data_IF_094201082344
#
_entry.id   IF_094201082344
#
_cell.length_a   1.000
_cell.length_b   1.000
_cell.length_c   1.000
_cell.angle_alpha   90.00
_cell.angle_beta   90.00
_cell.angle_gamma   90.00
#
_symmetry.space_group_name_H-M   'P 1'
#
loop_
_entity.id
_entity.type
_entity.pdbx_description
1 polymer ?
#
# COMPACT_ATOMS: atom_id res chain seq x y z
N UNK A 1 -15.95 22.07 38.01
CA UNK A 1 -15.39 22.54 37.09
C UNK A 1 -13.61 22.78 37.34
N UNK A 2 -13.18 22.38 36.31
CA UNK A 2 -11.54 22.00 36.05
C UNK A 2 -11.26 23.42 35.67
N UNK A 3 -10.04 24.44 36.52
CA UNK A 3 -9.73 25.47 35.90
C UNK A 3 -8.78 25.43 33.82
N UNK A 4 -9.44 25.20 33.22
CA UNK A 4 -9.22 24.82 31.92
C UNK A 4 -8.22 26.58 31.61
N UNK A 5 -8.22 27.54 32.47
CA UNK A 5 -7.11 28.48 32.72
C UNK A 5 -5.51 27.80 33.32
N UNK A 6 -5.61 26.94 33.30
CA UNK A 6 -4.41 26.60 34.06
C UNK A 6 -3.24 26.53 33.01
N UNK A 7 -2.39 27.25 33.09
CA UNK A 7 -1.55 27.42 32.10
C UNK A 7 -1.15 26.01 31.51
N UNK A 8 -0.70 24.64 32.16
CA UNK A 8 -0.41 23.72 32.45
C UNK A 8 -1.50 22.87 31.19
N UNK A 9 -2.52 22.84 31.44
CA UNK A 9 -3.79 22.06 30.46
C UNK A 9 -3.52 23.12 29.62
N UNK A 10 -3.50 24.40 29.66
CA UNK A 10 -3.46 25.18 27.62
C UNK A 10 -1.95 24.73 27.13
N UNK A 11 -1.46 24.41 27.94
CA UNK A 11 0.10 23.84 26.79
C UNK A 11 -0.09 22.74 26.35
N UNK A 12 -0.72 21.78 27.15
CA UNK A 12 -0.68 20.50 26.46
C UNK A 12 -1.55 20.24 25.68
N UNK A 13 -2.72 20.77 25.30
CA UNK A 13 -3.96 21.32 24.16
C UNK A 13 -3.32 21.78 23.10
N UNK A 14 -2.50 22.90 22.91
CA UNK A 14 -1.90 23.37 22.57
C UNK A 14 -0.54 22.53 21.64
N UNK A 15 -0.04 22.01 22.65
CA UNK A 15 0.84 21.10 21.94
C UNK A 15 0.19 20.10 21.22
N UNK A 16 -0.82 19.22 21.75
CA UNK A 16 -1.36 18.18 21.11
C UNK A 16 -1.90 18.75 19.80
N UNK A 17 -3.31 19.63 19.75
CA UNK A 17 -3.19 20.21 18.30
C UNK A 17 -2.34 20.26 17.16
N UNK A 18 -1.54 21.16 17.73
CA UNK A 18 0.26 21.21 16.66
C UNK A 18 0.23 19.48 16.04
N UNK A 19 0.55 18.74 17.46
CA UNK A 19 1.10 17.19 17.08
C UNK A 19 -0.55 16.50 15.97
N UNK A 20 -1.45 16.78 16.81
CA UNK A 20 -2.28 16.15 15.38
C UNK A 20 -2.42 16.83 14.47
N UNK A 21 -1.91 18.24 13.66
CA UNK A 21 -2.70 18.86 12.56
C UNK A 21 -1.01 18.18 11.58
N UNK A 22 -0.37 18.18 12.31
CA UNK A 22 0.96 17.66 11.72
C UNK A 22 0.99 16.21 11.32
N UNK A 23 0.60 15.37 12.50
CA UNK A 23 0.42 13.94 12.19
C UNK A 23 -0.66 13.57 10.95
N UNK A 24 -2.01 14.27 11.13
CA UNK A 24 -2.95 14.29 9.97
C UNK A 24 -2.79 14.35 8.46
N UNK A 25 -2.02 15.53 8.41
CA UNK A 25 -0.64 16.09 7.26
C UNK A 25 -0.38 15.22 6.80
N UNK A 26 0.59 14.79 7.05
CA UNK A 26 1.42 13.47 7.15
C UNK A 26 1.11 12.20 6.45
N UNK A 27 -0.35 11.82 7.36
CA UNK A 27 -1.07 10.56 7.18
C UNK A 27 -1.88 10.72 5.48
N UNK A 28 -2.60 12.05 5.50
CA UNK A 28 -3.02 12.61 3.85
C UNK A 28 -2.40 12.26 3.03
N UNK A 29 -0.80 12.66 3.06
CA UNK A 29 -0.14 12.63 1.88
C UNK A 29 0.51 11.36 2.02
N UNK A 30 0.31 10.39 2.66
CA UNK A 30 1.04 9.19 2.53
C UNK A 30 -0.11 8.53 1.80
N UNK A 31 -2.02 8.66 1.88
CA UNK A 31 -2.75 7.93 1.76
C UNK A 31 -2.94 8.53 -0.05
N UNK A 32 -2.83 9.92 -0.30
CA UNK A 32 -3.12 10.46 -1.91
C UNK A 32 -1.72 9.88 -2.05
N UNK A 33 -0.46 9.18 -2.02
CA UNK A 33 0.38 8.26 -2.42
C UNK A 33 0.04 7.02 -2.49
N UNK A 34 -0.54 6.62 -1.93
CA UNK A 34 -1.25 5.07 -1.89
C UNK A 34 -2.08 5.07 -0.56
N UNK A 35 -3.38 4.14 -0.69
CA UNK A 35 -3.91 4.44 0.50
C UNK A 35 -3.33 3.26 1.64
N UNK A 36 -2.92 2.54 1.27
CA UNK A 36 -2.29 1.26 2.39
C UNK A 36 -1.46 2.07 2.97
N UNK A 37 -0.79 2.64 3.03
CA UNK A 37 0.25 3.01 3.53
C UNK A 37 -0.21 4.00 4.82
N UNK A 38 -1.51 4.49 4.17
CA UNK A 38 -1.94 5.26 5.62
C UNK A 38 -2.97 4.37 6.78
N UNK A 39 -2.79 3.30 6.14
CA UNK A 39 -3.67 2.52 7.02
C UNK A 39 -3.76 2.47 8.60
N UNK A 40 -2.31 1.80 8.43
CA UNK A 40 -1.33 2.36 10.08
C UNK A 40 -1.81 3.27 10.95
N UNK A 41 -0.51 4.66 10.46
CA UNK A 41 -0.80 5.88 10.54
C UNK A 41 -2.12 5.99 10.97
N UNK A 42 -3.41 5.76 10.16
CA UNK A 42 -4.56 6.25 10.46
C UNK A 42 -4.93 5.60 11.52
N UNK A 43 -4.65 4.67 11.91
CA UNK A 43 -5.31 3.20 13.00
C UNK A 43 -4.69 3.95 14.29
N UNK A 44 -3.40 4.79 14.37
CA UNK A 44 -2.95 5.26 15.52
C UNK A 44 -3.90 6.89 15.80
N UNK A 45 -4.02 7.25 14.73
CA UNK A 45 -4.39 9.05 14.92
C UNK A 45 -6.03 8.71 15.64
N UNK A 46 -6.77 7.60 15.36
CA UNK A 46 -8.03 7.04 15.56
C UNK A 46 -7.99 6.70 17.15
N UNK A 47 -7.00 6.26 17.39
CA UNK A 47 -6.51 6.01 18.54
C UNK A 47 -6.14 7.31 19.75
N UNK A 48 -5.37 8.33 19.00
CA UNK A 48 -5.29 9.12 19.83
C UNK A 48 -6.15 10.24 20.14
N UNK A 49 -7.53 9.93 18.87
CA UNK A 49 -8.92 10.60 19.03
C UNK A 49 -9.96 10.00 20.08
N UNK A 50 -9.77 8.67 20.34
CA UNK A 50 -10.10 8.18 21.45
C UNK A 50 -9.76 8.19 22.69
N UNK A 51 -8.41 8.30 22.93
CA UNK A 51 -7.89 8.93 24.22
C UNK A 51 -8.23 10.23 24.56
N UNK A 52 -8.69 11.20 23.32
CA UNK A 52 -8.65 12.47 23.55
C UNK A 52 -10.46 12.47 23.31
N UNK A 53 -10.78 11.77 23.61
CA UNK A 53 -12.47 11.63 23.97
C UNK A 53 -12.46 10.92 25.64
N UNK A 54 -11.68 10.43 25.83
CA UNK A 54 -12.15 9.65 26.97
C UNK A 54 -11.59 10.48 28.18
N UNK A 55 -10.12 11.19 27.65
CA UNK A 55 -10.17 12.65 28.49
C UNK A 55 -11.61 13.43 28.75
N UNK A 56 -11.59 13.71 28.00
CA UNK A 56 -12.94 14.80 27.83
C UNK A 56 -14.26 14.68 28.51
N UNK A 57 -14.33 13.11 28.56
CA UNK A 57 -15.24 12.57 29.53
C UNK A 57 -15.16 12.35 30.93
N UNK A 58 -13.70 11.87 31.31
CA UNK A 58 -13.33 12.01 32.40
C UNK A 58 -12.92 13.59 33.16
N UNK A 59 -12.99 14.66 32.51
CA UNK A 59 -13.16 16.11 33.11
C UNK A 59 -14.55 16.51 32.96
N UNK A 60 -15.60 15.76 32.49
CA UNK A 60 -16.63 15.83 32.22
C UNK A 60 -17.99 15.36 33.95
N UNK A 61 -17.13 14.29 34.37
CA UNK A 61 -17.98 13.51 35.27
C UNK A 61 -17.66 14.13 36.51
N UNK A 62 -19.03 14.20 37.22
CA UNK A 62 -18.74 14.47 38.65
C UNK A 62 -18.28 13.86 39.23
N UNK A 63 -16.72 13.89 40.41
CA UNK A 63 -16.14 13.20 41.36
C UNK A 63 -15.16 14.02 41.84
N UNK A 64 -14.71 14.03 42.95
CA UNK A 64 -13.68 14.01 44.04
C UNK A 64 -12.28 14.32 43.10
N UNK A 65 -12.01 15.88 43.17
CA UNK A 65 -11.19 15.94 41.80
C UNK A 65 -9.91 16.18 41.98
N UNK A 66 -8.99 15.33 43.19
CA UNK A 66 -7.45 14.91 42.99
C UNK A 66 -6.91 14.07 42.42
N UNK A 67 -7.94 12.78 42.16
CA UNK A 67 -7.29 11.98 40.82
C UNK A 67 -7.78 12.30 39.11
N UNK A 68 -8.57 12.94 38.97
CA UNK A 68 -9.13 13.12 38.30
C UNK A 68 -8.40 14.04 36.97
N UNK A 69 -7.71 14.97 37.77
CA UNK A 69 -6.45 15.76 37.08
C UNK A 69 -5.27 15.00 36.30
N UNK A 70 -4.93 13.75 37.62
CA UNK A 70 -3.83 13.31 36.79
C UNK A 70 -4.24 12.15 35.50
N UNK A 71 -5.63 11.82 36.00
CA UNK A 71 -5.96 11.06 34.64
C UNK A 71 -6.09 11.58 32.97
N UNK A 72 -6.76 12.77 33.61
CA UNK A 72 -6.71 13.46 32.50
C UNK A 72 -5.44 13.99 31.81
N UNK A 73 -4.93 14.64 32.57
CA UNK A 73 -3.19 15.07 32.28
C UNK A 73 -2.73 13.80 31.36
N UNK A 74 -2.71 12.64 31.85
CA UNK A 74 -2.02 10.95 31.30
C UNK A 74 -2.41 10.64 30.12
N UNK A 75 -3.77 10.72 30.24
CA UNK A 75 -4.49 10.99 28.86
C UNK A 75 -4.09 11.88 27.95
N UNK A 76 -4.01 12.91 27.66
CA UNK A 76 -3.88 13.89 27.34
C UNK A 76 -2.02 13.83 26.75
N UNK A 77 -1.31 13.40 27.88
CA UNK A 77 0.26 13.26 27.43
C UNK A 77 0.42 11.79 26.57
N UNK A 78 -0.86 10.79 26.65
CA UNK A 78 -0.56 9.82 26.17
C UNK A 78 -1.04 9.66 24.31
N UNK A 79 -2.27 10.72 24.35
CA UNK A 79 -2.34 11.18 22.91
C UNK A 79 -1.92 11.43 22.45
N UNK A 80 -0.86 12.71 22.72
CA UNK A 80 0.36 13.37 22.36
C UNK A 80 1.32 12.45 21.78
N UNK A 81 1.69 11.33 22.64
CA UNK A 81 2.88 10.14 22.20
C UNK A 81 2.19 9.51 21.20
N UNK A 82 1.11 9.00 21.06
CA UNK A 82 0.21 8.58 19.87
C UNK A 82 0.35 9.71 18.64
N UNK A 83 -0.46 10.44 18.81
CA UNK A 83 0.13 11.63 17.35
C UNK A 83 1.36 11.64 16.99
N UNK A 84 2.35 11.50 18.17
CA UNK A 84 4.14 11.43 17.39
C UNK A 84 4.74 10.31 17.04
N UNK A 85 3.76 8.82 17.48
CA UNK A 85 4.14 8.12 17.11
C UNK A 85 3.25 7.33 15.32
N UNK A 86 2.19 8.17 15.21
CA UNK A 86 1.64 8.07 14.15
C UNK A 86 2.14 8.92 12.86
N UNK A 87 2.61 10.15 13.06
CA UNK A 87 3.39 10.97 12.41
C UNK A 87 4.95 10.06 11.66
N UNK A 88 5.85 9.55 12.89
CA UNK A 88 6.53 8.96 12.20
C UNK A 88 6.08 7.41 11.88
N UNK A 89 5.50 7.10 11.98
CA UNK A 89 5.08 5.76 11.19
C UNK A 89 4.71 5.95 9.55
N UNK A 90 3.55 7.56 9.18
CA UNK A 90 3.41 7.62 8.02
C UNK A 90 4.75 8.18 7.79
N UNK A 91 5.80 8.80 8.12
CA UNK A 91 7.26 9.21 7.17
C UNK A 91 8.03 8.10 6.80
N UNK A 92 7.42 6.86 8.05
CA UNK A 92 8.54 5.93 7.27
C UNK A 92 7.68 4.98 6.53
N UNK A 93 6.49 4.76 6.38
CA UNK A 93 5.68 4.19 5.19
C UNK A 93 5.97 4.90 3.77
N UNK A 94 6.10 6.35 3.75
CA UNK A 94 6.51 7.07 2.48
C UNK A 94 8.15 7.05 2.01
N UNK A 95 8.91 6.77 3.00
CA UNK A 95 10.00 6.82 2.31
C UNK A 95 10.53 5.21 1.70
N UNK A 96 9.75 4.44 2.89
CA UNK A 96 10.29 3.15 2.62
C UNK A 96 9.68 2.96 0.92
N UNK A 97 8.08 2.90 1.58
CA UNK A 97 7.52 3.06 -0.14
C UNK A 97 8.20 3.44 -1.69
N UNK A 98 8.25 4.94 -1.34
CA UNK A 98 9.28 5.75 -2.43
C UNK A 98 10.98 4.93 -3.00
N UNK A 99 11.16 4.38 -1.65
CA UNK A 99 12.59 3.81 -2.09
C UNK A 99 12.45 2.66 -2.36
N UNK A 100 11.72 1.58 -2.21
CA UNK A 100 11.19 0.18 -2.71
C UNK A 100 10.36 -0.04 -4.12
N UNK A 101 9.91 1.39 -4.38
CA UNK A 101 9.06 1.33 -5.97
C UNK A 101 10.08 2.02 -6.94
N UNK A 102 11.07 2.95 -6.20
CA UNK A 102 12.37 3.08 -7.11
C UNK A 102 12.99 2.28 -7.67
N UNK A 103 13.44 1.48 -6.76
CA UNK A 103 14.61 0.22 -6.58
C UNK A 103 13.84 -1.10 -7.75
N UNK A 104 12.16 -1.77 -7.63
CA UNK A 104 12.02 -1.86 -8.21
C UNK A 104 11.64 -2.03 -9.91
N UNK A 105 11.53 -0.59 -9.78
CA UNK A 105 11.53 0.63 -10.98
C UNK A 105 12.60 0.28 -12.25
N UNK A 106 13.86 0.47 -11.15
CA UNK A 106 15.21 0.10 -11.48
C UNK A 106 15.52 -1.30 -12.24
N UNK A 107 15.00 -2.47 -11.06
CA UNK A 107 15.10 -3.83 -12.10
C UNK A 107 13.83 -4.08 -12.88
N UNK A 108 12.82 -3.58 -12.76
CA UNK A 108 11.91 -4.12 -14.09
C UNK A 108 12.38 -3.45 -15.36
N UNK A 109 12.97 -2.22 -15.68
CA UNK A 109 13.07 -1.28 -16.88
C UNK A 109 14.54 -1.18 -17.08
N UNK A 110 15.19 -1.02 -16.31
CA UNK A 110 16.66 -1.23 -16.32
C UNK A 110 17.08 0.21 -16.40
N UNK A 111 18.33 0.28 -15.68
CA UNK A 111 19.10 1.84 -15.37
C UNK A 111 19.07 2.96 -16.61
N UNK A 112 19.40 2.01 -17.24
CA UNK A 112 20.06 3.06 -18.70
C UNK A 112 18.32 3.38 -19.48
N UNK A 113 17.01 2.61 -19.15
CA UNK A 113 16.25 3.08 -19.67
C UNK A 113 15.09 4.17 -18.96
N UNK A 114 15.45 4.08 -17.75
CA UNK A 114 14.69 4.92 -16.83
C UNK A 114 15.85 6.32 -16.69
N UNK A 115 16.98 6.34 -16.71
CA UNK A 115 17.55 8.00 -16.99
C UNK A 115 17.79 8.21 -18.67
N UNK A 116 17.24 7.81 -19.55
CA UNK A 116 16.99 8.14 -20.54
C UNK A 116 15.89 9.14 -20.77
N UNK A 117 14.38 8.78 -19.69
CA UNK A 117 12.98 9.18 -19.97
C UNK A 117 13.72 10.57 -18.59
N UNK A 118 14.21 10.12 -17.72
CA UNK A 118 14.59 10.75 -16.15
C UNK A 118 16.13 11.25 -15.97
N UNK A 119 17.04 12.33 -16.55
CA UNK A 119 18.16 12.51 -16.75
C UNK A 119 18.30 13.39 -15.10
N UNK A 120 16.99 13.72 -14.33
CA UNK A 120 17.21 13.51 -13.15
C UNK A 120 17.20 12.90 -11.91
N UNK A 121 17.13 11.34 -12.38
CA UNK A 121 17.09 10.25 -11.49
C UNK A 121 18.21 9.67 -10.49
N UNK A 122 19.48 10.05 -10.79
CA UNK A 122 20.70 10.13 -10.32
C UNK A 122 20.77 10.52 -9.38
N UNK A 123 20.35 12.19 -8.80
CA UNK A 123 20.03 13.20 -7.76
C UNK A 123 18.66 12.84 -7.42
N UNK A 124 17.65 12.11 -7.83
CA UNK A 124 16.61 11.93 -6.97
C UNK A 124 17.18 10.50 -6.29
N UNK A 125 17.38 9.50 -6.88
CA UNK A 125 18.07 8.58 -5.88
C UNK A 125 18.82 8.48 -4.90
N UNK A 126 19.37 9.56 -5.25
CA UNK A 126 20.78 10.11 -3.83
C UNK A 126 20.01 10.87 -3.01
N UNK A 127 18.80 11.86 -3.18
CA UNK A 127 18.30 12.44 -2.25
C UNK A 127 17.39 10.83 -1.42
N UNK A 128 16.54 9.98 -1.95
CA UNK A 128 16.14 9.22 -1.57
C UNK A 128 17.15 8.30 -0.61
N UNK A 129 18.14 7.95 -0.72
CA UNK A 129 19.06 7.34 -0.06
C UNK A 129 19.60 8.09 1.04
N UNK A 130 19.69 9.39 1.04
CA UNK A 130 20.09 10.32 2.08
C UNK A 130 18.88 10.14 3.28
N UNK A 131 17.36 10.02 2.54
CA UNK A 131 16.42 10.51 3.58
C UNK A 131 16.23 8.97 4.16
N UNK A 132 16.57 7.70 3.61
CA UNK A 132 16.36 5.98 4.19
C UNK A 132 18.16 6.21 5.26
N UNK A 133 18.88 6.76 4.74
CA UNK A 133 20.27 6.54 5.84
C UNK A 133 19.56 7.90 6.66
N UNK A 134 19.08 8.86 7.06
CA UNK A 134 18.44 9.40 8.24
C UNK A 134 17.44 8.89 8.98
N UNK A 135 16.35 8.27 8.18
CA UNK A 135 15.49 7.40 8.85
C UNK A 135 16.17 5.93 9.54
N UNK A 136 17.22 5.55 8.97
CA UNK A 136 17.46 3.99 9.82
C UNK A 136 18.68 4.40 10.81
N UNK A 137 19.13 6.17 11.21
CA UNK A 137 19.97 6.66 11.60
C UNK A 137 19.03 7.05 12.98
N UNK A 138 17.90 7.91 12.49
CA UNK A 138 16.81 8.35 13.51
C UNK A 138 16.12 7.51 14.39
N UNK A 139 16.21 6.49 14.17
CA UNK A 139 15.37 4.74 14.92
C UNK A 139 16.47 4.29 15.62
N UNK A 140 17.80 4.64 15.64
CA UNK A 140 18.45 4.11 16.85
C UNK A 140 18.55 5.24 18.11
N UNK A 141 18.35 6.96 17.79
CA UNK A 141 19.17 8.01 18.61
C UNK A 141 17.65 8.00 19.33
N UNK A 142 18.54 8.93 20.64
CA UNK A 142 17.57 9.72 21.73
C UNK A 142 16.50 10.01 21.10
N UNK A 143 15.29 10.69 22.32
CA UNK A 143 14.32 11.41 21.60
C UNK A 143 14.20 12.82 20.81
N UNK A 144 15.36 13.27 21.75
CA UNK A 144 15.34 14.49 21.14
C UNK A 144 15.84 15.25 20.30
N UNK A 145 17.13 14.21 19.60
CA UNK A 145 17.89 13.68 17.77
C UNK A 145 16.44 13.07 16.81
N UNK A 146 15.89 12.00 17.53
CA UNK A 146 14.96 11.69 16.86
C UNK A 146 13.66 12.49 16.06
N UNK A 147 13.37 13.25 16.97
CA UNK A 147 12.14 14.37 16.61
C UNK A 147 13.02 15.52 15.89
N UNK A 148 14.07 15.77 16.05
CA UNK A 148 14.36 16.55 14.80
C UNK A 148 14.73 16.12 13.66
N UNK A 149 15.64 14.92 13.14
CA UNK A 149 15.93 14.22 12.52
C UNK A 149 14.28 13.97 11.09
N UNK A 150 12.61 13.56 12.04
CA UNK A 150 11.59 13.24 11.59
C UNK A 150 11.38 14.75 10.95
N UNK A 151 11.62 15.53 11.24
CA UNK A 151 10.66 16.87 11.12
C UNK A 151 11.78 17.55 9.65
N UNK A 152 13.49 17.36 9.82
CA UNK A 152 13.76 17.26 8.58
C UNK A 152 13.39 16.37 7.34
N UNK A 153 12.94 15.06 7.82
CA UNK A 153 12.49 14.33 6.87
C UNK A 153 11.47 14.55 6.50
N UNK A 154 9.92 14.77 6.87
CA UNK A 154 8.95 15.95 6.75
C UNK A 154 9.01 16.78 5.85
N UNK A 155 9.72 17.80 6.29
CA UNK A 155 10.28 18.86 5.18
C UNK A 155 10.50 18.55 3.53
N UNK A 156 11.08 17.57 3.46
CA UNK A 156 11.84 17.20 2.54
C UNK A 156 10.31 16.00 1.53
N UNK A 157 9.61 15.70 2.37
CA UNK A 157 8.65 14.93 1.82
C UNK A 157 8.11 15.08 0.48
N UNK A 158 6.93 16.45 0.92
CA UNK A 158 6.45 17.01 -0.75
C UNK A 158 7.11 17.08 -1.74
N UNK A 159 8.59 17.47 -1.54
CA UNK A 159 9.29 17.90 -3.07
C UNK A 159 9.61 16.02 -3.38
N UNK A 160 10.15 14.72 -2.55
CA UNK A 160 9.77 13.71 -2.67
C UNK A 160 8.80 12.85 -3.84
N UNK A 161 7.99 13.01 -2.91
CA UNK A 161 6.83 12.85 -3.45
C UNK A 161 6.21 12.85 -4.77
N UNK A 162 6.22 14.58 -5.07
CA UNK A 162 6.05 15.01 -6.83
C UNK A 162 7.03 14.88 -7.50
N UNK A 163 8.54 14.94 -6.79
CA UNK A 163 9.42 14.31 -8.27
C UNK A 163 8.70 12.59 -8.23
N UNK A 164 8.67 11.90 -7.50
CA UNK A 164 8.39 10.50 -7.54
C UNK A 164 6.99 10.48 -8.53
N UNK A 165 6.20 11.09 -8.45
CA UNK A 165 4.99 10.69 -9.17
C UNK A 165 5.16 11.70 -10.25
N UNK A 166 6.08 12.44 -11.09
CA UNK A 166 6.69 13.02 -12.00
C UNK A 166 7.53 11.56 -12.59
N UNK A 167 8.10 11.09 -12.05
CA UNK A 167 8.80 10.03 -12.92
C UNK A 167 7.61 8.86 -13.37
N UNK A 168 7.56 8.73 -14.69
CA UNK A 168 6.30 8.43 -15.40
C UNK A 168 6.70 7.15 -15.77
N UNK A 169 7.12 5.91 -14.31
CA UNK A 169 7.36 5.10 -14.48
C UNK A 169 6.24 4.12 -15.67
N UNK A 170 6.47 3.74 -16.23
CA UNK A 170 5.76 3.12 -17.25
C UNK A 170 4.83 2.22 -16.50
N UNK A 171 3.51 2.26 -16.36
CA UNK A 171 2.76 1.38 -15.64
C UNK A 171 2.56 -0.03 -15.94
N UNK A 172 3.53 -0.78 -15.22
CA UNK A 172 3.31 -2.11 -15.31
C UNK A 172 1.80 -2.76 -16.08
N UNK A 173 2.03 -3.11 -17.03
CA UNK A 173 0.88 -3.87 -17.53
C UNK A 173 0.92 -5.04 -16.48
N UNK A 174 -0.16 -5.20 -15.70
CA UNK A 174 -0.20 -6.26 -14.72
C UNK A 174 -0.42 -7.06 -15.29
N UNK A 175 0.21 -7.98 -16.45
CA UNK A 175 -0.25 -9.61 -16.51
C UNK A 175 -0.16 -10.19 -15.15
N UNK A 176 -1.04 -9.92 -14.32
CA UNK A 176 -0.97 -10.13 -13.25
C UNK A 176 -1.27 -11.60 -12.91
N UNK A 177 -0.57 -12.20 -12.09
CA UNK A 177 -0.14 -14.06 -11.74
C UNK A 177 -1.43 -14.23 -11.34
N UNK A 178 -2.99 -13.66 -11.52
CA UNK A 178 -4.45 -14.12 -12.01
C UNK A 178 -4.62 -14.29 -13.01
N UNK A 179 -4.17 -13.58 -14.06
CA UNK A 179 -3.94 -14.12 -15.79
C UNK A 179 -3.56 -15.38 -15.97
N UNK A 180 -2.42 -15.27 -15.41
CA UNK A 180 -1.20 -16.72 -15.35
C UNK A 180 -2.04 -18.25 -15.03
N UNK A 181 -2.33 -17.52 -13.63
CA UNK A 181 -3.28 -18.37 -13.18
C UNK A 181 -4.84 -19.17 -13.63
N UNK A 182 -5.16 -17.67 -13.86
CA UNK A 182 -6.29 -18.47 -14.97
C UNK A 182 -6.22 -19.39 -16.69
N UNK A 183 -5.04 -18.64 -17.36
CA UNK A 183 -4.60 -19.62 -18.50
C UNK A 183 -3.99 -20.73 -18.03
N UNK A 184 -3.39 -20.59 -16.86
CA UNK A 184 -2.98 -22.72 -17.04
C UNK A 184 -4.02 -23.06 -16.12
N UNK A 185 -5.17 -22.85 -15.87
CA UNK A 185 -6.18 -23.45 -14.57
C UNK A 185 -7.19 -23.76 -16.33
N UNK A 186 -6.96 -22.73 -17.48
CA UNK A 186 -7.79 -23.35 -18.49
C UNK A 186 -6.97 -23.94 -19.50
N UNK A 187 -5.52 -24.33 -19.27
CA UNK A 187 -4.96 -25.20 -20.04
C UNK A 187 -4.90 -26.48 -19.17
N UNK A 188 -4.99 -26.06 -18.13
CA UNK A 188 -5.28 -27.64 -17.53
C UNK A 188 -6.77 -28.49 -17.21
N UNK A 189 -7.55 -27.54 -17.75
CA UNK A 189 -8.98 -27.62 -18.24
C UNK A 189 -9.07 -28.66 -19.06
N UNK A 190 -8.89 -27.70 -20.48
CA UNK A 190 -8.26 -28.28 -21.45
C UNK A 190 -7.34 -29.62 -21.55
N UNK A 191 -6.81 -29.64 -20.92
CA UNK A 191 -5.88 -30.83 -20.85
C UNK A 191 -6.55 -32.34 -20.48
N UNK A 192 -7.14 -31.69 -19.34
CA UNK A 192 -8.48 -33.10 -18.20
C UNK A 192 -9.52 -33.07 -19.64
N UNK A 193 -9.83 -32.27 -20.09
CA UNK A 193 -10.99 -32.77 -21.27
C UNK A 193 -10.54 -33.52 -22.03
N UNK A 194 -9.42 -33.40 -22.88
CA UNK A 194 -8.33 -34.01 -23.96
C UNK A 194 -7.97 -35.42 -23.06
N UNK A 195 -7.90 -35.33 -22.01
CA UNK A 195 -7.31 -36.87 -21.41
C UNK A 195 -8.58 -38.04 -21.00
N UNK A 196 -9.79 -37.35 -20.85
CA UNK A 196 -10.81 -37.78 -20.48
C UNK A 196 -11.45 -38.23 -21.69
N UNK A 197 -11.61 -37.55 -22.92
CA UNK A 197 -11.77 -37.95 -24.00
C UNK A 197 -10.95 -39.25 -24.87
N UNK A 198 -9.64 -38.69 -24.54
CA UNK A 198 -8.90 -40.16 -24.98
C UNK A 198 -8.98 -41.52 -24.34
N UNK A 199 -9.36 -41.28 -22.94
CA UNK A 199 -9.82 -42.55 -21.96
C UNK A 199 -11.13 -42.98 -22.51
N UNK A 200 -12.22 -41.89 -23.11
CA UNK A 200 -13.47 -42.53 -23.49
C UNK A 200 -13.61 -43.61 -25.09
N UNK A 201 -12.99 -42.41 -25.87
CA UNK A 201 -12.44 -42.89 -26.92
C UNK A 201 -11.48 -44.76 -26.87
N UNK A 202 -10.60 -44.75 -26.17
CA UNK A 202 -10.16 -46.16 -25.95
C UNK A 202 -11.28 -47.19 -25.62
N UNK A 203 -11.72 -46.95 -24.35
CA UNK A 203 -13.35 -47.49 -24.19
C UNK A 203 -14.59 -47.86 -24.93
N UNK A 204 -14.18 -46.99 -25.81
CA UNK A 204 -15.57 -47.28 -26.84
C UNK A 204 -14.99 -47.03 -28.21
N UNK A 205 -14.49 -47.93 -28.49
CA UNK A 205 -13.91 -48.18 -29.85
C UNK A 205 -15.29 -47.94 -30.76
N UNK A 206 -15.02 -47.32 -31.72
CA UNK A 206 -15.89 -47.10 -32.89
C UNK A 206 -16.08 -48.47 -33.63
N UNK A 207 -17.40 -49.18 -33.26
CA UNK A 207 -17.96 -50.16 -33.82
C UNK A 207 -18.30 -49.97 -35.70
N UNK A 208 -17.51 -50.56 -35.97
CA UNK A 208 -17.82 -50.25 -37.86
C UNK A 208 -19.17 -50.25 -38.17
N UNK A 209 -19.41 -49.22 -39.02
CA UNK A 209 -20.59 -48.74 -39.83
C UNK A 209 -21.65 -47.83 -39.15
N UNK A 210 -21.12 -46.52 -39.19
CA UNK A 210 -21.95 -45.11 -39.60
C UNK A 210 -21.20 -43.73 -39.35
N UNK A 211 -21.15 -43.24 -40.86
CA UNK A 211 -20.09 -41.97 -40.46
C UNK A 211 -20.42 -41.11 -39.48
N UNK A 212 -20.81 -41.40 -38.39
CA UNK A 212 -20.75 -40.26 -37.52
C UNK A 212 -19.50 -40.45 -36.19
N UNK A 213 -18.60 -39.30 -36.44
CA UNK A 213 -17.99 -38.72 -35.13
C UNK A 213 -19.19 -38.09 -34.38
N UNK A 214 -19.54 -39.11 -33.31
CA UNK A 214 -21.00 -38.99 -32.23
C UNK A 214 -20.82 -37.57 -32.46
N UNK A 215 -22.13 -36.49 -32.49
CA UNK A 215 -22.42 -34.97 -32.81
C UNK A 215 -21.38 -34.58 -31.54
N UNK A 216 -21.07 -35.41 -30.38
CA UNK A 216 -20.49 -34.73 -28.95
C UNK A 216 -19.38 -34.29 -29.43
N UNK A 217 -18.14 -35.43 -29.79
CA UNK A 217 -16.94 -35.17 -30.50
C UNK A 217 -16.73 -34.22 -31.46
N UNK A 218 -18.13 -33.65 -31.99
CA UNK A 218 -18.05 -32.42 -32.96
C UNK A 218 -17.90 -30.97 -32.70
N UNK A 219 -19.13 -31.64 -31.34
CA UNK A 219 -19.35 -30.36 -30.02
C UNK A 219 -18.13 -29.87 -29.21
N UNK A 220 -17.40 -30.74 -28.87
CA UNK A 220 -16.07 -30.54 -28.23
C UNK A 220 -14.94 -30.01 -29.23
N UNK A 221 -14.98 -30.47 -30.36
CA UNK A 221 -13.80 -29.61 -31.56
C UNK A 221 -13.83 -28.37 -31.46
N UNK A 222 -15.30 -27.90 -31.72
CA UNK A 222 -16.02 -26.83 -32.43
C UNK A 222 -15.72 -26.28 -30.91
N UNK A 223 -16.08 -26.31 -29.56
CA UNK A 223 -16.08 -25.93 -28.23
C UNK A 223 -14.56 -25.34 -27.94
N UNK A 224 -13.48 -26.46 -28.23
CA UNK A 224 -12.17 -26.52 -28.40
C UNK A 224 -11.19 -25.47 -29.45
N UNK A 225 -11.85 -25.40 -30.18
CA UNK A 225 -11.23 -24.35 -31.29
C UNK A 225 -12.03 -23.19 -30.71
N UNK A 226 -13.38 -22.54 -30.69
CA UNK A 226 -13.80 -21.39 -29.39
C UNK A 226 -12.52 -20.92 -28.81
N UNK A 227 -12.29 -22.46 -27.78
CA UNK A 227 -11.67 -21.41 -26.35
C UNK A 227 -10.43 -21.32 -27.19
N UNK A 228 -9.60 -21.65 -27.99
CA UNK A 228 -8.12 -21.78 -28.51
C UNK A 228 -8.11 -20.29 -29.19
N UNK A 229 -9.10 -19.82 -30.58
CA UNK A 229 -9.36 -18.88 -30.94
C UNK A 229 -9.62 -17.83 -29.68
N UNK A 230 -10.55 -18.02 -28.66
CA UNK A 230 -10.33 -16.80 -27.32
C UNK A 230 -9.16 -16.36 -26.66
N UNK A 231 -8.59 -17.48 -26.38
CA UNK A 231 -7.23 -17.61 -26.12
C UNK A 231 -6.08 -16.56 -26.71
N UNK A 232 -6.13 -17.16 -28.39
CA UNK A 232 -5.54 -16.38 -28.89
C UNK A 232 -5.54 -14.79 -28.99
N UNK A 233 -6.83 -14.57 -29.64
CA UNK A 233 -7.70 -12.75 -29.41
C UNK A 233 -7.37 -12.20 -28.68
N UNK A 234 -7.23 -12.52 -27.18
CA UNK A 234 -7.11 -12.84 -25.70
C UNK A 234 -5.83 -12.06 -25.69
N UNK A 235 -5.08 -12.82 -26.17
CA UNK A 235 -3.16 -12.67 -25.78
C UNK A 235 -2.80 -11.67 -27.22
N UNK A 236 -3.33 -11.72 -28.70
CA UNK A 236 -2.93 -10.99 -29.30
C UNK A 236 -3.28 -9.73 -29.13
N UNK A 237 -4.71 -9.12 -28.72
CA UNK A 237 -5.21 -8.14 -28.46
C UNK A 237 -4.15 -7.04 -27.15
N UNK A 238 -3.97 -8.27 -25.98
CA UNK A 238 -2.78 -7.89 -24.87
C UNK A 238 -1.71 -7.32 -25.76
N UNK A 239 -1.70 -8.12 -26.62
CA UNK A 239 0.23 -7.85 -26.86
C UNK A 239 -0.16 -6.93 -28.02
N UNK A 240 -1.26 -6.21 -28.16
CA UNK A 240 -1.33 -4.82 -29.37
C UNK A 240 -1.36 -3.66 -28.46
N UNK A 241 -2.29 -3.49 -26.96
CA UNK A 241 -1.94 -2.50 -26.26
C UNK A 241 -0.76 -2.35 -25.58
N UNK A 242 0.27 -2.95 -25.50
CA UNK A 242 1.55 -3.01 -25.43
C UNK A 242 2.54 -1.95 -26.39
#
# INVERSE_FOLDING_TARGET
MVDLADPAYKRIVTLLFREWTAADAVVNQAHTLRPELAFGPAMELRAAGAALRDCMMALVGEGPRTPIDDIAFRLLDGALGICRRARRNAVDSIIIFLNESLDKALEDYGTDRLLSLNAGLPYFKDQLLECRNLLESARRRPDAELVRDYELLEIKLPELIDRFQRLELPKRTRFSVRNSQAVWLLSAAVAAVGGALAAYALKYPPTDGLGGLPIFAQIVLALGSIIITATIAFLSKASRDD
#
